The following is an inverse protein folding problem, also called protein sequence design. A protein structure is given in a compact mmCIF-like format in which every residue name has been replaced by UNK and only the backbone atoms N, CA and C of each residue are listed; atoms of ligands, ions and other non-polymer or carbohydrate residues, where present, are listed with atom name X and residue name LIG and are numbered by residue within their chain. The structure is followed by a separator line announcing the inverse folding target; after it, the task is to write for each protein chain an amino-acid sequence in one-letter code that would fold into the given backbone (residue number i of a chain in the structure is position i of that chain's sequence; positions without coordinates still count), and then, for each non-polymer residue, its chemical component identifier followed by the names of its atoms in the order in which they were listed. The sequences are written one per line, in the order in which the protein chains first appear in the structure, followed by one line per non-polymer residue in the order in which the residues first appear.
data_IF_057797310197
#
_entry.id   IF_057797310197
#
_cell.length_a   1.000
_cell.length_b   1.000
_cell.length_c   1.000
_cell.angle_alpha   90.00
_cell.angle_beta   90.00
_cell.angle_gamma   90.00
#
_symmetry.space_group_name_H-M   'P 1'
#
loop_
_entity.id
_entity.type
_entity.pdbx_description
1 polymer ?
#
# COMPACT_ATOMS: atom_id res chain seq x y z
N UNK A 1 -12.99 -24.97 -2.64
CA UNK A 1 -13.49 -24.18 -3.34
C UNK A 1 -12.41 -23.75 -4.62
N UNK A 2 -12.66 -23.81 -5.79
CA UNK A 2 -11.89 -23.01 -7.16
C UNK A 2 -11.92 -21.67 -7.11
N UNK A 3 -11.70 -21.02 -6.53
CA UNK A 3 -11.58 -19.13 -6.39
C UNK A 3 -11.52 -18.95 -7.42
N UNK A 4 -10.84 -19.76 -9.02
CA UNK A 4 -10.54 -18.61 -10.02
C UNK A 4 -11.76 -19.14 -11.29
N UNK A 5 -12.54 -20.11 -11.10
CA UNK A 5 -13.54 -20.38 -11.89
C UNK A 5 -14.55 -19.59 -10.88
N UNK A 6 -14.56 -19.70 -9.84
CA UNK A 6 -16.03 -19.04 -9.11
C UNK A 6 -15.71 -17.21 -9.24
N UNK A 7 -14.88 -17.13 -9.17
CA UNK A 7 -14.26 -15.52 -9.40
C UNK A 7 -14.92 -15.04 -10.67
N UNK A 8 -14.36 -15.97 -11.98
CA UNK A 8 -14.59 -15.58 -13.17
C UNK A 8 -16.59 -15.39 -13.34
N UNK A 9 -17.10 -16.83 -12.55
CA UNK A 9 -18.52 -17.03 -13.24
C UNK A 9 -19.09 -15.19 -12.41
N UNK A 10 -18.63 -14.93 -11.13
CA UNK A 10 -19.12 -13.80 -10.28
C UNK A 10 -19.09 -12.65 -11.22
N UNK A 11 -17.65 -12.03 -11.42
CA UNK A 11 -17.81 -11.48 -12.33
C UNK A 11 -18.61 -11.12 -13.78
N UNK A 12 -18.91 -11.96 -14.29
CA UNK A 12 -20.11 -12.31 -15.52
C UNK A 12 -21.84 -11.98 -14.83
N UNK A 13 -21.72 -12.16 -13.94
CA UNK A 13 -23.13 -12.17 -12.81
C UNK A 13 -23.12 -10.65 -12.29
N UNK A 14 -22.23 -9.89 -11.93
CA UNK A 14 -21.90 -8.45 -11.42
C UNK A 14 -22.04 -7.45 -12.60
N UNK A 15 -21.76 -7.94 -13.75
CA UNK A 15 -21.09 -7.07 -14.62
C UNK A 15 -20.36 -5.83 -14.36
N UNK A 16 -19.76 -5.86 -13.10
CA UNK A 16 -19.16 -4.73 -12.42
C UNK A 16 -18.84 -4.48 -11.33
N UNK A 17 -18.47 -4.41 -10.41
CA UNK A 17 -18.26 -4.32 -8.57
C UNK A 17 -18.62 -3.18 -8.35
N UNK A 18 -19.19 -2.28 -8.87
CA UNK A 18 -19.39 -0.79 -8.60
C UNK A 18 -20.46 0.08 -9.39
N UNK A 19 -21.27 0.80 -8.30
CA UNK A 19 -22.50 1.37 -9.08
C UNK A 19 -22.71 3.04 -8.31
N UNK A 20 -23.36 4.30 -9.07
CA UNK A 20 -23.46 5.07 -8.45
C UNK A 20 -24.75 5.25 -8.50
N UNK A 21 -25.29 5.68 -6.98
CA UNK A 21 -26.13 5.96 -6.08
C UNK A 21 -26.33 7.32 -5.75
N UNK A 22 -27.23 7.84 -6.44
CA UNK A 22 -28.08 9.46 -6.19
C UNK A 22 -28.28 9.45 -4.65
N UNK A 23 -27.68 10.59 -3.84
CA UNK A 23 -27.66 11.22 -2.11
C UNK A 23 -29.00 12.05 -2.50
N UNK A 24 -29.27 12.89 -4.00
CA UNK A 24 -29.96 13.72 -3.74
C UNK A 24 -31.59 12.83 -4.44
N UNK A 25 -32.43 13.04 -3.52
CA UNK A 25 -33.65 12.43 -4.29
C UNK A 25 -34.20 13.26 -5.40
N UNK A 26 -34.52 12.76 -6.25
CA UNK A 26 -35.30 13.87 -7.68
C UNK A 26 -36.39 13.03 -7.94
N UNK A 27 -37.32 13.02 -7.15
CA UNK A 27 -38.86 12.89 -7.62
C UNK A 27 -40.14 13.58 -7.99
N UNK A 28 -39.35 15.10 -8.04
CA UNK A 28 -40.64 15.88 -8.47
C UNK A 28 -40.16 17.33 -9.13
N UNK A 29 -40.77 18.34 -9.38
CA UNK A 29 -39.76 19.22 -10.19
C UNK A 29 -39.70 20.47 -9.56
N UNK A 30 -39.67 20.53 -8.01
CA UNK A 30 -39.33 21.31 -7.16
C UNK A 30 -37.54 20.93 -6.91
N UNK A 31 -37.93 18.94 -6.39
CA UNK A 31 -36.35 18.72 -6.54
C UNK A 31 -35.22 18.81 -7.68
N UNK A 32 -35.74 18.31 -8.63
CA UNK A 32 -35.11 18.91 -10.03
C UNK A 32 -34.85 20.09 -10.15
N UNK A 33 -35.34 21.06 -9.47
CA UNK A 33 -35.04 22.89 -9.82
C UNK A 33 -34.04 22.77 -9.13
N UNK A 34 -34.51 22.53 -7.61
CA UNK A 34 -32.80 22.21 -6.94
C UNK A 34 -32.15 21.58 -7.03
N UNK A 35 -32.33 20.54 -7.49
CA UNK A 35 -30.44 19.54 -7.86
C UNK A 35 -29.80 19.50 -9.33
N UNK A 36 -30.81 20.59 -9.89
CA UNK A 36 -30.18 20.85 -11.36
C UNK A 36 -30.79 22.12 -11.28
N UNK A 37 -31.17 22.74 -13.08
CA UNK A 37 -31.30 23.76 -13.52
C UNK A 37 -33.10 24.51 -12.72
N UNK A 38 -33.12 25.77 -12.59
CA UNK A 38 -31.95 26.41 -12.41
C UNK A 38 -30.99 26.91 -10.86
N UNK A 39 -31.59 26.08 -9.62
CA UNK A 39 -31.01 26.25 -8.51
C UNK A 39 -29.75 26.12 -8.77
N UNK A 40 -28.88 24.89 -9.36
CA UNK A 40 -27.81 24.55 -9.38
C UNK A 40 -26.53 26.03 -9.68
N UNK A 41 -26.23 27.00 -10.31
CA UNK A 41 -26.21 27.72 -10.58
C UNK A 41 -25.47 28.76 -9.12
N UNK A 42 -26.42 28.91 -8.10
CA UNK A 42 -25.81 29.25 -6.76
C UNK A 42 -24.90 28.53 -6.00
N UNK A 43 -24.95 27.29 -6.09
CA UNK A 43 -23.25 26.08 -5.54
C UNK A 43 -22.47 26.80 -6.71
N UNK A 44 -22.05 26.77 -7.88
CA UNK A 44 -21.31 27.18 -9.09
C UNK A 44 -20.71 28.01 -8.33
N UNK A 45 -21.18 29.36 -7.99
CA UNK A 45 -20.69 30.65 -8.24
C UNK A 45 -19.99 30.57 -7.12
N UNK A 46 -20.51 30.31 -5.77
CA UNK A 46 -20.25 30.28 -4.96
C UNK A 46 -18.97 29.52 -4.33
N UNK A 47 -18.20 28.34 -5.21
CA UNK A 47 -17.46 27.89 -5.65
C UNK A 47 -16.16 29.33 -6.77
N UNK A 48 -17.05 29.36 -7.70
CA UNK A 48 -16.18 30.24 -8.50
C UNK A 48 -15.42 31.72 -7.08
N UNK A 49 -16.54 32.16 -6.83
CA UNK A 49 -16.03 32.66 -5.66
C UNK A 49 -14.41 32.18 -4.44
N UNK A 50 -14.55 31.13 -3.85
CA UNK A 50 -14.15 30.54 -3.29
C UNK A 50 -13.88 28.65 -3.86
N UNK A 51 -12.85 28.64 -4.39
CA UNK A 51 -12.67 27.13 -4.96
C UNK A 51 -12.77 26.03 -3.61
N UNK A 52 -12.47 26.23 -2.02
CA UNK A 52 -12.56 25.68 -1.10
C UNK A 52 -13.81 25.28 -1.09
N UNK A 53 -15.02 25.70 -1.77
CA UNK A 53 -16.23 25.77 -1.01
C UNK A 53 -16.51 24.08 -1.93
N UNK A 54 -16.19 24.16 -2.98
CA UNK A 54 -16.24 22.50 -3.77
C UNK A 54 -15.85 21.47 -2.79
N UNK A 55 -15.14 21.62 -1.69
CA UNK A 55 -14.99 20.08 -0.82
C UNK A 55 -16.11 20.33 0.30
N UNK A 56 -17.37 21.45 0.15
CA UNK A 56 -18.42 21.73 1.09
C UNK A 56 -19.65 21.03 0.18
N UNK A 57 -19.56 21.95 -0.80
CA UNK A 57 -20.87 21.59 -1.94
C UNK A 57 -21.25 20.67 -2.87
N UNK A 58 -19.57 19.70 -3.04
CA UNK A 58 -19.78 18.25 -3.79
C UNK A 58 -19.42 17.33 -3.01
N UNK A 59 -19.36 16.43 -3.91
CA UNK A 59 -19.04 15.10 -3.06
C UNK A 59 -17.18 14.94 -3.03
N UNK A 60 -16.68 15.96 -4.07
CA UNK A 60 -15.54 15.65 -4.05
C UNK A 60 -14.74 15.64 -2.93
N UNK A 61 -15.13 16.13 -1.59
CA UNK A 61 -14.25 15.82 0.17
C UNK A 61 -14.61 14.26 0.25
N UNK A 62 -15.17 13.19 -0.81
CA UNK A 62 -14.77 11.90 0.12
C UNK A 62 -14.85 11.01 -0.83
N UNK A 63 -14.08 11.50 -2.26
CA UNK A 63 -14.17 10.84 -3.82
C UNK A 63 -12.61 10.56 -3.79
N UNK A 64 -11.99 9.03 -4.10
CA UNK A 64 -10.56 9.10 -4.59
C UNK A 64 -10.64 8.37 -5.61
N UNK A 65 -9.89 8.92 -6.77
CA UNK A 65 -9.54 8.30 -8.01
C UNK A 65 -8.41 7.14 -7.63
N UNK A 66 -8.55 5.97 -8.16
CA UNK A 66 -7.94 4.58 -8.21
C UNK A 66 -7.45 4.78 -9.81
N UNK A 67 -6.02 4.84 -9.75
CA UNK A 67 -5.81 5.02 -11.17
C UNK A 67 -4.27 3.99 -11.49
N UNK A 68 -4.53 3.57 -12.22
CA UNK A 68 -3.44 2.78 -13.19
C UNK A 68 -3.08 2.64 -14.65
N UNK A 69 -1.90 2.13 -15.17
CA UNK A 69 -1.59 2.86 -16.42
C UNK A 69 -1.59 0.65 -16.89
N UNK A 70 -1.85 -0.37 -15.80
CA UNK A 70 -1.58 -1.54 -15.73
C UNK A 70 -0.29 -2.49 -16.10
N UNK A 71 0.90 -1.85 -15.61
CA UNK A 71 1.82 -2.21 -15.70
C UNK A 71 2.48 -2.93 -15.04
N UNK A 72 2.19 -3.24 -14.11
CA UNK A 72 2.16 -4.06 -12.69
C UNK A 72 1.38 -5.19 -11.88
N UNK A 73 0.34 -5.65 -12.40
CA UNK A 73 -0.72 -5.77 -12.25
C UNK A 73 -0.92 -7.42 -11.32
N UNK A 74 -1.06 -7.19 -10.40
CA UNK A 74 -0.90 -8.34 -9.22
C UNK A 74 0.47 -9.35 -9.40
N UNK A 75 1.00 -9.93 -10.06
CA UNK A 75 1.75 -11.33 -10.13
C UNK A 75 1.42 -11.36 -11.68
N UNK A 76 0.55 -10.38 -12.71
CA UNK A 76 0.22 -10.82 -14.35
C UNK A 76 1.38 -10.23 -14.82
N UNK A 77 1.93 -9.10 -14.31
CA UNK A 77 3.04 -7.90 -14.73
C UNK A 77 1.70 -6.97 -15.65
N UNK A 78 2.40 -6.86 -17.01
CA UNK A 78 2.52 -6.25 -17.75
C UNK A 78 0.90 -6.27 -18.53
N UNK A 79 -0.63 -6.06 -18.11
CA UNK A 79 -1.24 -6.81 -18.98
C UNK A 79 -2.51 -5.22 -19.85
N UNK A 80 -1.40 -4.08 -19.62
CA UNK A 80 -2.35 -2.74 -20.23
C UNK A 80 -3.61 -2.48 -18.83
N UNK A 81 -4.42 -1.52 -19.02
CA UNK A 81 -5.24 -0.58 -18.36
C UNK A 81 -6.39 -1.24 -18.70
N UNK A 82 -6.92 -1.70 -19.43
CA UNK A 82 -8.71 -2.19 -19.33
C UNK A 82 -8.60 -3.59 -18.73
N UNK A 83 -7.34 -4.09 -19.01
CA UNK A 83 -7.18 -5.77 -18.28
C UNK A 83 -6.93 -5.64 -16.76
N UNK A 84 -6.23 -3.99 -16.29
CA UNK A 84 -6.04 -4.03 -14.63
C UNK A 84 -7.36 -3.39 -13.99
N UNK A 85 -8.41 -3.08 -14.73
CA UNK A 85 -9.96 -2.58 -14.51
C UNK A 85 -10.36 -3.66 -13.45
N UNK A 86 -10.33 -5.15 -13.70
CA UNK A 86 -11.28 -5.68 -12.28
C UNK A 86 -10.55 -5.29 -10.88
N UNK A 87 -9.22 -4.98 -11.03
CA UNK A 87 -8.53 -4.98 -10.21
C UNK A 87 -9.00 -3.63 -9.09
N UNK A 88 -8.87 -2.79 -10.12
CA UNK A 88 -9.32 -1.04 -9.57
C UNK A 88 -10.79 -1.56 -9.26
N UNK A 89 -11.53 -1.81 -9.96
CA UNK A 89 -12.95 -1.56 -9.02
C UNK A 89 -13.01 -2.60 -7.75
N UNK A 90 -11.84 -3.93 -7.76
CA UNK A 90 -11.88 -4.23 -6.50
C UNK A 90 -11.48 -3.06 -5.26
N UNK A 91 -10.25 -2.99 -5.63
CA UNK A 91 -9.70 -1.61 -4.99
C UNK A 91 -10.79 -0.40 -4.91
N UNK A 92 -11.49 -0.15 -5.24
CA UNK A 92 -12.72 0.65 -5.29
C UNK A 92 -13.90 0.29 -4.17
N UNK A 93 -14.36 -1.19 -4.06
CA UNK A 93 -15.24 -1.59 -3.33
C UNK A 93 -14.46 -1.88 -1.93
N UNK A 94 -12.94 -2.09 -1.83
CA UNK A 94 -12.08 -1.79 -0.25
C UNK A 94 -12.37 -0.56 0.21
N UNK A 95 -11.93 0.21 -0.73
CA UNK A 95 -12.11 1.50 -0.04
C UNK A 95 -13.75 2.23 0.19
N UNK A 96 -14.54 1.29 -0.08
CA UNK A 96 -16.17 1.69 -0.04
C UNK A 96 -16.22 1.07 1.19
N UNK A 97 -16.32 -0.08 1.60
CA UNK A 97 -17.05 -1.48 2.66
C UNK A 97 -15.71 -0.71 4.12
N UNK A 98 -14.14 -0.73 3.92
CA UNK A 98 -13.40 -0.19 4.94
C UNK A 98 -12.97 1.41 4.82
N UNK A 99 -13.45 1.84 4.38
CA UNK A 99 -13.32 3.23 4.67
C UNK A 99 -14.18 4.76 4.44
N UNK A 100 -15.53 3.92 4.20
CA UNK A 100 -16.66 4.57 3.48
C UNK A 100 -15.96 6.07 2.60
N UNK A 101 -15.03 5.37 2.02
CA UNK A 101 -14.91 6.66 1.11
C UNK A 101 -15.20 6.05 -0.41
N UNK A 102 -16.01 6.61 -1.24
CA UNK A 102 -16.15 6.70 -2.76
C UNK A 102 -14.89 7.06 -3.49
N UNK A 103 -15.11 5.63 -4.26
CA UNK A 103 -13.15 5.27 -5.20
C UNK A 103 -14.06 5.42 -6.20
N UNK A 104 -13.21 6.07 -7.41
CA UNK A 104 -13.46 5.79 -8.83
C UNK A 104 -12.09 5.06 -9.40
N UNK A 105 -12.60 3.74 -10.28
CA UNK A 105 -10.97 3.03 -11.15
C UNK A 105 -11.31 3.83 -12.45
N UNK A 106 -10.17 4.38 -12.61
CA UNK A 106 -9.35 5.08 -13.71
C UNK A 106 -8.34 4.54 -14.26
N UNK A 107 -8.23 3.57 -15.65
CA UNK A 107 -7.64 3.14 -16.57
C UNK A 107 -7.04 4.08 -17.53
N UNK A 108 -5.78 4.16 -17.63
CA UNK A 108 -4.87 5.69 -18.26
C UNK A 108 -3.85 4.86 -19.52
N UNK A 109 -4.31 4.87 -20.60
CA UNK A 109 -3.75 4.44 -21.92
C UNK A 109 -2.24 4.67 -22.41
N UNK A 110 -1.55 5.17 -21.22
CA UNK A 110 -0.18 5.65 -21.43
C UNK A 110 0.74 4.92 -20.81
N UNK A 111 2.16 4.74 -21.27
CA UNK A 111 3.30 4.64 -20.46
C UNK A 111 4.20 5.65 -20.33
N UNK A 112 3.86 6.99 -21.07
CA UNK A 112 4.75 8.34 -20.66
C UNK A 112 4.04 9.01 -19.22
N UNK A 113 5.46 9.12 -18.81
CA UNK A 113 5.55 9.67 -17.41
C UNK A 113 4.79 11.03 -17.10
N UNK A 114 5.41 12.02 -18.10
CA UNK A 114 4.61 12.86 -18.56
C UNK A 114 3.59 13.26 -18.86
N UNK A 115 3.00 12.44 -19.86
CA UNK A 115 1.55 12.31 -20.41
C UNK A 115 0.48 11.67 -19.09
N UNK A 116 0.76 10.94 -18.75
CA UNK A 116 0.34 10.09 -17.06
C UNK A 116 0.25 11.36 -16.17
N UNK A 117 1.29 12.25 -15.76
CA UNK A 117 1.27 12.80 -14.86
C UNK A 117 0.47 14.35 -14.86
N UNK A 118 0.54 14.54 -16.21
CA UNK A 118 -0.23 15.42 -16.91
C UNK A 118 -2.07 14.83 -17.15
N UNK A 119 -2.05 13.84 -17.54
CA UNK A 119 -3.58 13.45 -17.57
C UNK A 119 -4.34 13.48 -16.40
N UNK A 120 -4.00 12.78 -15.18
CA UNK A 120 -4.16 13.08 -14.03
C UNK A 120 -4.64 14.11 -12.90
N UNK A 121 -3.25 15.00 -13.46
CA UNK A 121 -3.15 16.62 -12.72
C UNK A 121 -4.49 17.43 -13.27
N UNK A 122 -5.07 17.08 -14.66
CA UNK A 122 -5.83 17.29 -15.40
C UNK A 122 -7.26 16.99 -14.95
N UNK A 123 -7.29 16.12 -14.29
CA UNK A 123 -8.91 15.05 -13.32
C UNK A 123 -8.74 15.40 -11.68
N UNK A 124 -7.57 15.51 -11.20
CA UNK A 124 -7.58 16.26 -9.48
C UNK A 124 -8.50 16.61 -9.32
N UNK A 125 -9.38 17.42 -9.91
CA UNK A 125 -10.00 18.52 -9.51
C UNK A 125 -11.27 17.78 -9.42
N UNK A 126 -11.67 16.94 -9.38
CA UNK A 126 -13.18 16.17 -9.12
C UNK A 126 -12.79 15.19 -7.88
N UNK A 127 -11.49 15.56 -7.23
CA UNK A 127 -11.48 14.27 -6.07
C UNK A 127 -10.43 14.66 -4.97
N UNK A 128 -10.66 13.97 -4.24
CA UNK A 128 -10.58 14.78 -2.60
C UNK A 128 -8.82 14.34 -2.52
N UNK A 129 -8.57 12.82 -3.47
CA UNK A 129 -7.23 12.16 -2.85
C UNK A 129 -7.11 11.10 -4.15
N UNK A 130 -5.68 10.77 -4.57
CA UNK A 130 -5.30 9.88 -5.39
C UNK A 130 -4.48 8.77 -4.82
N UNK A 131 -5.10 7.62 -5.25
CA UNK A 131 -4.36 6.13 -5.25
C UNK A 131 -3.72 5.64 -6.00
N UNK A 132 -2.66 5.90 -6.47
CA UNK A 132 -2.02 5.25 -7.62
C UNK A 132 -1.68 3.67 -6.89
N UNK A 133 -1.99 2.47 -8.54
CA UNK A 133 -2.02 0.98 -8.32
C UNK A 133 -1.63 0.87 -9.23
N UNK A 134 -0.60 -0.60 -9.29
CA UNK A 134 -0.24 -1.32 -10.36
C UNK A 134 0.44 -0.63 -11.39
N UNK A 135 1.36 0.15 -10.80
CA UNK A 135 2.39 1.10 -12.10
C UNK A 135 3.41 0.51 -11.72
N UNK A 136 4.28 0.10 -12.43
CA UNK A 136 5.10 -0.86 -12.45
C UNK A 136 6.62 0.01 -12.46
N UNK A 137 7.84 -0.23 -11.34
CA UNK A 137 8.88 0.67 -10.75
C UNK A 137 9.91 0.51 -12.59
N UNK A 138 10.75 1.56 -12.50
CA UNK A 138 10.99 2.70 -11.78
C UNK A 138 9.98 3.76 -11.90
N UNK A 139 8.98 3.34 -12.93
CA UNK A 139 8.46 5.04 -13.30
C UNK A 139 7.36 5.04 -12.17
N UNK A 140 7.14 3.87 -11.59
CA UNK A 140 5.81 4.42 -10.28
C UNK A 140 6.24 5.75 -9.48
N UNK A 141 8.03 5.48 -8.87
CA UNK A 141 8.18 6.54 -8.69
C UNK A 141 8.38 7.81 -8.38
N UNK A 142 8.76 7.95 -9.83
CA UNK A 142 8.70 9.69 -10.49
C UNK A 142 7.33 9.79 -10.77
N UNK A 143 6.36 9.13 -11.08
CA UNK A 143 5.13 9.70 -11.24
C UNK A 143 4.49 10.10 -10.19
N UNK A 144 4.88 9.19 -8.84
CA UNK A 144 4.16 9.47 -7.65
C UNK A 144 4.96 11.09 -6.87
N UNK A 145 5.97 10.96 -7.34
CA UNK A 145 6.59 12.48 -7.09
C UNK A 145 6.79 13.60 -7.72
N UNK A 146 6.47 13.50 -9.18
CA UNK A 146 5.79 14.70 -10.29
C UNK A 146 4.17 14.86 -9.54
N UNK A 147 3.57 13.97 -9.32
CA UNK A 147 2.59 14.43 -9.05
C UNK A 147 2.19 15.04 -7.67
N UNK A 148 2.74 14.72 -6.63
CA UNK A 148 3.24 14.96 -5.59
C UNK A 148 3.33 16.70 -5.25
N UNK A 149 4.33 16.73 -6.38
CA UNK A 149 4.60 18.34 -6.71
C UNK A 149 3.59 19.44 -7.37
N UNK A 150 2.66 18.60 -8.06
CA UNK A 150 1.77 19.31 -8.52
C UNK A 150 0.35 19.76 -8.15
N UNK A 151 -0.27 18.60 -7.50
CA UNK A 151 -1.48 18.37 -6.92
C UNK A 151 -1.39 19.22 -5.81
N UNK A 152 -2.56 19.51 -4.90
CA UNK A 152 -3.26 20.06 -3.88
C UNK A 152 -3.64 19.08 -3.14
N UNK A 153 -4.03 18.07 -3.56
CA UNK A 153 -4.60 16.77 -2.81
C UNK A 153 -3.83 15.44 -2.22
N UNK A 154 -3.66 14.77 -1.21
CA UNK A 154 -2.80 13.65 -1.30
C UNK A 154 -2.46 12.55 -2.53
N UNK A 155 -1.53 11.80 -2.75
CA UNK A 155 -1.17 11.36 -3.98
C UNK A 155 -0.07 10.23 -3.17
N UNK A 156 -0.74 8.99 -3.02
CA UNK A 156 -0.53 7.91 -2.75
C UNK A 156 0.00 6.90 -3.41
N UNK A 157 0.76 5.53 -3.57
CA UNK A 157 1.05 4.70 -4.24
C UNK A 157 0.59 3.60 -3.07
N UNK A 158 -0.33 2.82 -3.02
CA UNK A 158 -0.75 2.05 -2.07
C UNK A 158 -0.01 0.44 -2.10
N UNK A 159 0.78 -0.03 -3.66
CA UNK A 159 1.83 -0.92 -3.77
C UNK A 159 3.38 -0.46 -2.83
N UNK A 160 3.61 0.68 -3.22
CA UNK A 160 4.79 1.49 -1.69
C UNK A 160 4.20 1.38 -0.39
N UNK A 161 3.74 2.21 -0.25
CA UNK A 161 3.40 2.94 0.76
C UNK A 161 2.60 2.08 2.10
N UNK A 162 1.33 1.16 1.16
CA UNK A 162 0.18 0.44 2.07
C UNK A 162 0.76 -1.09 2.22
N UNK A 163 1.46 -1.02 1.24
CA UNK A 163 2.76 -2.47 2.26
C UNK A 163 3.62 -2.05 2.89
N UNK A 164 4.43 -1.23 2.87
CA UNK A 164 5.17 -0.81 3.74
C UNK A 164 4.94 -0.54 5.34
N UNK A 165 3.72 0.02 5.40
CA UNK A 165 2.67 0.34 6.30
C UNK A 165 2.49 -0.82 7.25
N UNK A 166 2.13 -2.02 6.62
CA UNK A 166 1.34 -3.01 7.02
C UNK A 166 2.71 -3.83 7.46
N UNK A 167 3.75 -3.78 6.61
CA UNK A 167 4.63 -4.77 6.86
C UNK A 167 5.23 -3.79 8.46
N UNK A 168 5.79 -2.54 8.42
CA UNK A 168 6.18 -2.17 9.65
C UNK A 168 5.36 -2.29 10.94
N UNK A 169 4.02 -2.48 10.30
CA UNK A 169 2.85 -2.62 12.12
C UNK A 169 2.77 -4.26 12.44
N UNK A 170 3.50 -5.13 11.59
CA UNK A 170 3.65 -6.56 11.48
C UNK A 170 5.07 -6.65 12.64
N UNK A 171 5.89 -5.87 11.82
CA UNK A 171 7.33 -5.98 12.82
C UNK A 171 7.29 -5.08 13.82
N UNK A 172 6.19 -4.26 14.37
CA UNK A 172 6.53 -3.28 15.50
C UNK A 172 6.42 -4.75 16.46
N UNK A 173 4.94 -5.14 15.93
CA UNK A 173 4.76 -6.28 16.34
C UNK A 173 5.04 -7.97 17.01
N UNK A 174 5.95 -8.21 16.22
CA UNK A 174 7.12 -9.11 15.83
C UNK A 174 7.97 -8.87 16.84
N UNK A 175 8.45 -7.86 16.97
CA UNK A 175 9.53 -7.57 17.81
C UNK A 175 9.48 -7.70 19.44
N UNK A 176 8.31 -7.39 19.62
CA UNK A 176 7.72 -7.72 21.16
C UNK A 176 7.75 -8.74 20.87
N UNK A 177 7.08 -10.09 20.41
CA UNK A 177 7.44 -11.48 20.67
C UNK A 177 8.27 -11.83 20.93
N UNK A 178 9.80 -11.31 20.17
CA UNK A 178 10.89 -12.22 20.23
C UNK A 178 11.68 -11.08 21.17
N UNK A 179 11.18 -10.28 21.54
CA UNK A 179 11.75 -9.32 22.67
C UNK A 179 13.14 -8.80 22.52
N UNK A 180 13.23 -8.19 21.00
CA UNK A 180 14.48 -7.50 20.69
C UNK A 180 13.88 -6.24 19.85
N UNK A 181 15.20 -5.26 20.10
CA UNK A 181 15.16 -3.99 19.73
C UNK A 181 14.80 -3.74 17.82
N UNK A 182 14.55 -3.27 17.25
CA UNK A 182 14.49 -3.10 15.81
C UNK A 182 15.82 -2.64 15.31
N UNK A 183 16.66 -1.78 16.37
CA UNK A 183 17.74 -0.96 15.97
C UNK A 183 18.80 -2.24 15.99
N UNK A 184 18.66 -3.10 16.91
CA UNK A 184 19.46 -4.02 16.71
C UNK A 184 19.49 -5.53 15.70
N UNK A 185 18.72 -5.38 15.06
CA UNK A 185 18.45 -6.53 14.32
C UNK A 185 19.14 -6.21 12.84
N UNK A 186 19.03 -7.28 11.90
CA UNK A 186 19.54 -7.36 10.19
C UNK A 186 18.36 -7.98 9.59
N UNK A 187 18.16 -6.83 8.65
CA UNK A 187 17.29 -7.36 8.00
C UNK A 187 17.22 -7.61 6.31
N UNK A 188 16.55 -8.41 5.70
CA UNK A 188 16.94 -8.87 4.02
C UNK A 188 16.02 -8.76 3.71
N UNK A 189 15.43 -7.92 2.66
CA UNK A 189 14.37 -7.74 2.00
C UNK A 189 15.00 -7.97 0.62
N UNK A 190 14.03 -8.96 0.06
CA UNK A 190 14.59 -9.54 -1.55
C UNK A 190 13.11 -8.96 -2.30
N UNK A 191 13.60 -8.66 -3.14
CA UNK A 191 12.64 -7.54 -4.23
C UNK A 191 12.96 -6.27 -4.23
N UNK A 192 13.83 -5.64 -5.05
CA UNK A 192 14.30 -4.16 -5.21
C UNK A 192 13.19 -3.33 -5.65
N UNK A 193 11.94 -3.81 -5.90
CA UNK A 193 11.03 -2.73 -6.65
C UNK A 193 9.90 -1.86 -5.56
N UNK A 194 8.87 -1.31 -6.43
CA UNK A 194 8.16 -0.69 -5.60
C UNK A 194 8.08 -0.82 -3.83
N UNK A 195 7.65 -1.96 -3.95
CA UNK A 195 7.19 -2.67 -2.38
C UNK A 195 8.63 -2.46 -1.49
N UNK A 196 9.54 -3.19 -2.10
CA UNK A 196 10.90 -3.37 -0.93
C UNK A 196 11.54 -2.26 -0.77
N UNK A 197 11.25 -1.38 -1.70
CA UNK A 197 12.50 0.29 -1.74
C UNK A 197 11.60 1.19 -0.30
N UNK A 198 10.37 0.82 -0.46
CA UNK A 198 9.33 1.42 0.50
C UNK A 198 9.46 0.99 2.16
N UNK A 199 9.51 -0.34 1.94
CA UNK A 199 9.69 -0.97 3.29
C UNK A 199 10.99 -0.74 3.82
N UNK A 200 12.18 -1.30 2.73
CA UNK A 200 13.31 -0.65 3.65
C UNK A 200 13.19 1.05 4.22
N UNK A 201 12.78 1.73 3.57
CA UNK A 201 12.97 3.15 4.27
C UNK A 201 12.42 3.67 5.06
N UNK A 202 10.91 2.85 5.09
CA UNK A 202 10.26 2.95 6.19
C UNK A 202 10.37 2.12 7.64
N UNK A 203 11.36 1.05 7.59
CA UNK A 203 11.70 0.32 8.61
C UNK A 203 13.31 0.74 8.93
N UNK A 204 13.75 1.42 8.61
CA UNK A 204 14.92 2.48 8.81
C UNK A 204 14.46 4.06 9.31
N UNK A 205 13.21 4.48 9.43
CA UNK A 205 12.85 5.51 10.28
C UNK A 205 12.47 5.10 11.03
N UNK A 206 11.56 3.68 11.37
CA UNK A 206 11.64 2.91 12.83
C UNK A 206 13.15 2.86 13.62
N UNK A 207 14.05 3.18 13.09
CA UNK A 207 15.20 2.69 13.67
C UNK A 207 15.79 1.43 13.15
N UNK A 208 15.80 0.83 12.43
CA UNK A 208 16.28 -0.27 11.69
C UNK A 208 17.61 -0.16 10.79
N UNK A 209 18.68 -0.22 11.38
CA UNK A 209 20.24 0.31 11.05
C UNK A 209 20.79 -0.62 9.96
N UNK A 210 20.61 -2.27 9.99
CA UNK A 210 21.02 -2.56 8.87
C UNK A 210 20.02 -3.28 8.47
N UNK A 211 19.56 -2.92 7.05
CA UNK A 211 18.69 -3.78 5.88
C UNK A 211 20.13 -4.11 4.81
N UNK A 212 19.54 -5.28 3.86
CA UNK A 212 19.88 -5.54 3.03
C UNK A 212 19.09 -5.57 1.59
N UNK A 213 19.38 -4.92 0.63
CA UNK A 213 18.52 -5.46 -0.05
C UNK A 213 18.87 -6.35 -1.41
N UNK A 214 17.94 -7.11 -1.72
CA UNK A 214 18.34 -8.29 -2.81
C UNK A 214 17.49 -7.70 -4.05
N UNK A 215 18.11 -8.13 -5.27
CA UNK A 215 17.49 -8.32 -6.35
C UNK A 215 17.68 -9.54 -7.38
N UNK A 216 17.13 -9.81 -8.18
CA UNK A 216 17.81 -11.04 -9.22
C UNK A 216 18.92 -11.20 -9.65
N UNK A 217 20.20 -10.40 -9.35
CA UNK A 217 21.87 -10.66 -9.31
C UNK A 217 22.46 -10.24 -7.79
N UNK A 218 21.18 -10.61 -6.85
CA UNK A 218 21.83 -10.24 -5.19
C UNK A 218 22.04 -8.96 -5.25
N UNK A 219 22.91 -9.08 -3.72
CA UNK A 219 22.79 -7.96 -2.93
C UNK A 219 23.21 -6.42 -3.23
N UNK A 220 22.38 -5.95 -3.11
CA UNK A 220 22.21 -4.43 -3.91
C UNK A 220 23.50 -3.72 -2.81
N UNK A 221 24.24 -2.70 -3.01
CA UNK A 221 25.77 -2.15 -2.63
C UNK A 221 26.24 -1.24 -2.93
N UNK A 222 26.38 0.34 -2.73
CA UNK A 222 26.90 1.02 -3.13
C UNK A 222 28.02 0.88 -4.05
N UNK A 223 28.01 1.68 -5.49
CA UNK A 223 29.08 1.09 -6.12
C UNK A 223 28.46 -0.28 -7.08
N UNK A 224 27.83 -0.89 -7.12
CA UNK A 224 27.75 -2.02 -7.96
C UNK A 224 27.12 -1.37 -9.02
N UNK A 225 27.44 -2.66 -10.23
CA UNK A 225 27.38 -2.22 -11.48
C UNK A 225 25.62 -2.34 -12.09
N UNK A 226 25.32 -1.49 -13.06
CA UNK A 226 24.13 -1.96 -13.77
C UNK A 226 22.77 -1.56 -12.58
N UNK A 227 23.06 -0.87 -11.93
CA UNK A 227 21.91 -0.45 -10.98
C UNK A 227 20.84 0.62 -11.58
N UNK A 228 19.67 1.10 -11.74
CA UNK A 228 19.19 2.42 -11.95
C UNK A 228 19.45 3.48 -10.90
N UNK A 229 18.70 4.39 -11.20
CA UNK A 229 18.68 5.61 -10.25
C UNK A 229 18.58 5.96 -8.62
N UNK A 230 17.34 4.73 -8.36
CA UNK A 230 16.73 4.81 -7.48
C UNK A 230 17.17 3.40 -6.73
N UNK A 231 17.60 2.31 -7.10
CA UNK A 231 18.67 0.91 -6.82
C UNK A 231 19.94 2.03 -6.24
N UNK A 232 20.01 2.99 -7.27
CA UNK A 232 21.99 3.66 -6.48
C UNK A 232 21.48 4.51 -5.42
N UNK A 233 20.60 4.76 -5.44
CA UNK A 233 20.11 5.83 -3.95
C UNK A 233 19.65 5.04 -2.95
N UNK A 234 19.20 3.84 -2.90
CA UNK A 234 18.93 3.37 -1.86
C UNK A 234 20.07 2.58 -1.01
N UNK A 235 21.21 2.21 -2.28
CA UNK A 235 22.38 1.33 -1.95
C UNK A 235 23.16 2.21 -1.13
N UNK A 236 23.51 4.24 -1.25
CA UNK A 236 24.25 5.10 -0.50
C UNK A 236 23.69 4.90 1.00
N UNK A 237 22.45 4.04 1.36
CA UNK A 237 21.69 4.13 2.61
C UNK A 237 21.48 2.67 3.31
N UNK A 238 21.72 2.13 2.46
CA UNK A 238 21.84 0.54 3.07
C UNK A 238 22.56 -0.21 2.83
N UNK A 239 22.71 -1.47 3.26
CA UNK A 239 24.00 -2.82 3.36
C UNK A 239 25.33 -1.67 3.73
N UNK A 240 25.20 -1.19 4.86
CA UNK A 240 26.19 -0.63 5.61
C UNK A 240 27.78 -1.68 6.34
N UNK A 241 27.60 -2.67 5.68
CA UNK A 241 28.29 -4.02 5.76
C UNK A 241 28.70 -4.34 4.90
N UNK A 242 28.47 -3.56 3.45
CA UNK A 242 28.56 -4.35 2.23
C UNK A 242 29.09 -5.64 2.28
N UNK A 243 28.20 -6.13 2.18
CA UNK A 243 27.54 -7.54 2.01
C UNK A 243 27.42 -7.90 0.31
N UNK A 244 27.89 -8.78 -0.57
CA UNK A 244 28.03 -9.17 -1.47
C UNK A 244 27.58 -10.21 -1.88
N UNK A 245 26.65 -11.06 -3.13
CA UNK A 245 26.81 -12.21 -3.02
C UNK A 245 25.11 -12.65 -3.29
N UNK A 246 24.79 -13.43 -3.71
CA UNK A 246 23.37 -13.82 -3.30
C UNK A 246 22.75 -13.34 -2.64
N UNK A 247 21.09 -13.81 -2.32
CA UNK A 247 19.81 -14.13 -1.05
C UNK A 247 20.90 -15.07 -0.62
N UNK A 248 21.45 -16.06 -0.68
CA UNK A 248 22.16 -17.06 0.41
C UNK A 248 23.04 -16.42 1.40
N UNK A 249 23.94 -15.67 0.55
CA UNK A 249 24.94 -14.69 1.46
C UNK A 249 24.41 -13.70 1.89
N UNK A 250 23.21 -12.96 1.64
CA UNK A 250 23.16 -11.72 2.19
C UNK A 250 22.31 -12.35 3.55
N UNK A 251 21.42 -13.35 3.50
CA UNK A 251 20.89 -13.87 4.73
C UNK A 251 21.17 -14.47 6.24
N UNK A 252 22.44 -14.72 5.23
CA UNK A 252 23.16 -15.33 6.90
C UNK A 252 23.15 -14.27 7.86
N UNK A 253 22.79 -15.09 9.17
CA UNK A 253 22.11 -14.31 10.38
C UNK A 253 21.39 -12.93 10.23
N UNK A 254 20.45 -12.74 9.37
CA UNK A 254 19.88 -12.33 9.46
C UNK A 254 18.41 -12.58 10.42
N UNK A 255 17.77 -11.88 11.12
CA UNK A 255 16.67 -11.98 12.31
C UNK A 255 15.72 -11.61 11.53
N UNK A 256 15.45 -10.82 10.43
CA UNK A 256 14.37 -10.91 9.75
C UNK A 256 14.05 -10.65 8.10
N UNK A 257 13.64 -11.51 7.37
CA UNK A 257 13.29 -11.76 6.21
C UNK A 257 11.96 -11.11 5.54
N UNK A 258 12.11 -10.60 4.38
CA UNK A 258 10.95 -9.77 3.65
C UNK A 258 10.94 -9.47 2.40
N UNK A 259 10.06 -10.86 1.96
CA UNK A 259 9.90 -11.43 0.39
C UNK A 259 9.08 -10.31 -0.04
N UNK A 260 9.53 -9.91 -1.65
CA UNK A 260 8.56 -9.34 -2.56
C UNK A 260 8.78 -9.53 -3.78
N UNK A 261 9.21 -10.82 -3.71
CA UNK A 261 9.99 -10.83 -5.13
C UNK A 261 9.34 -12.48 -6.39
N UNK A 262 9.55 -13.30 -6.06
CA UNK A 262 8.92 -14.46 -6.64
C UNK A 262 8.90 -15.35 -5.75
N UNK A 263 8.27 -16.58 -6.29
CA UNK A 263 7.97 -17.83 -5.71
C UNK A 263 9.31 -19.00 -5.18
N UNK A 264 9.33 -19.39 -4.26
CA UNK A 264 9.74 -20.65 -3.85
C UNK A 264 11.73 -19.92 -3.92
N UNK A 265 12.01 -18.76 -3.90
CA UNK A 265 13.39 -18.09 -3.74
C UNK A 265 14.10 -18.62 -2.34
N UNK A 266 13.46 -18.40 -1.17
CA UNK A 266 13.53 -18.56 0.06
C UNK A 266 13.65 -20.00 0.40
N UNK A 267 14.80 -20.77 0.54
CA UNK A 267 14.97 -22.34 1.19
C UNK A 267 15.30 -22.35 2.84
N UNK A 268 15.27 -23.63 2.67
CA UNK A 268 14.77 -24.58 4.50
C UNK A 268 16.51 -24.24 4.59
N UNK A 269 17.53 -24.59 3.97
CA UNK A 269 18.80 -24.25 4.28
C UNK A 269 19.29 -22.73 4.81
N UNK A 270 18.99 -21.84 3.73
CA UNK A 270 19.00 -20.15 4.13
C UNK A 270 18.62 -19.83 5.40
N UNK A 271 17.23 -20.28 5.70
CA UNK A 271 16.48 -20.22 6.91
C UNK A 271 17.17 -20.56 8.26
N UNK A 272 18.03 -21.66 7.66
CA UNK A 272 19.28 -22.55 8.79
C UNK A 272 20.39 -21.35 9.60
N UNK A 273 20.65 -20.48 8.33
CA UNK A 273 21.81 -19.46 8.54
C UNK A 273 21.22 -18.47 9.23
N UNK A 274 20.11 -17.90 9.41
CA UNK A 274 19.47 -16.46 10.24
C UNK A 274 19.97 -17.11 11.28
N UNK A 275 19.61 -15.84 12.08
CA UNK A 275 19.71 -15.59 13.12
C UNK A 275 18.55 -16.13 14.19
N UNK A 276 18.80 -16.50 15.76
CA UNK A 276 17.89 -17.19 16.81
C UNK A 276 16.46 -16.40 16.58
N UNK A 277 15.60 -17.36 16.60
CA UNK A 277 14.25 -16.51 16.68
C UNK A 277 13.69 -15.73 15.13
N UNK A 278 14.38 -16.19 13.97
CA UNK A 278 13.82 -15.40 12.50
C UNK A 278 12.43 -15.53 12.46
N UNK A 279 12.26 -14.08 11.94
CA UNK A 279 10.89 -13.77 11.34
C UNK A 279 10.98 -13.58 9.67
N UNK A 280 10.47 -14.20 9.32
CA UNK A 280 9.87 -14.18 7.67
C UNK A 280 8.49 -14.29 7.00
N UNK A 281 8.51 -13.16 6.01
CA UNK A 281 7.33 -12.64 5.37
C UNK A 281 7.41 -12.85 4.13
N UNK A 282 6.82 -13.84 3.70
CA UNK A 282 7.22 -14.54 2.44
C UNK A 282 5.82 -13.72 1.46
N UNK A 283 5.86 -12.44 0.67
CA UNK A 283 4.75 -11.82 0.66
C UNK A 283 4.06 -12.11 -0.95
N UNK A 284 5.21 -12.55 -2.12
CA UNK A 284 4.88 -12.87 -3.30
C UNK A 284 3.51 -13.73 -3.46
N UNK A 285 2.66 -13.56 -4.42
CA UNK A 285 1.82 -13.57 -4.65
C UNK A 285 1.50 -14.37 -6.40
N UNK A 286 0.99 -15.02 -6.54
CA UNK A 286 -0.30 -16.58 -5.57
C UNK A 286 0.97 -16.96 -4.67
N UNK A 287 1.74 -17.15 -4.86
CA UNK A 287 2.92 -17.93 -4.30
C UNK A 287 3.92 -17.42 -3.62
N UNK A 288 4.33 -17.75 -2.43
CA UNK A 288 4.99 -16.90 -1.46
C UNK A 288 6.67 -17.40 -1.59
N UNK A 289 7.29 -17.27 -1.45
CA UNK A 289 8.81 -17.16 -1.31
C UNK A 289 9.49 -18.62 -1.11
N UNK A 290 8.45 -18.52 0.70
CA UNK A 290 8.23 -20.26 1.10
C UNK A 290 7.58 -20.20 1.31
N UNK A 291 6.85 -21.39 1.50
CA UNK A 291 5.74 -21.91 2.17
C UNK A 291 5.59 -21.91 3.47
N UNK A 292 4.49 -21.34 4.29
CA UNK A 292 4.56 -21.31 5.67
C UNK A 292 4.89 -22.39 6.68
N UNK A 293 4.45 -23.69 6.22
CA UNK A 293 4.44 -24.95 6.80
C UNK A 293 6.13 -25.23 6.42
N UNK A 294 6.45 -25.14 5.65
CA UNK A 294 7.86 -25.14 5.09
C UNK A 294 8.79 -24.35 5.89
N UNK A 295 8.67 -23.09 6.07
CA UNK A 295 9.32 -22.19 7.00
C UNK A 295 9.23 -22.71 8.24
N UNK A 296 7.88 -22.95 8.93
CA UNK A 296 8.33 -23.35 10.45
C UNK A 296 9.05 -24.84 10.59
N UNK A 297 8.72 -25.38 9.72
CA UNK A 297 9.42 -27.13 9.82
C UNK A 297 11.13 -26.55 9.77
N UNK A 298 11.96 -25.01 8.97
CA UNK A 298 13.12 -24.93 9.09
C UNK A 298 13.21 -24.08 10.51
N UNK A 299 12.53 -23.61 11.39
CA UNK A 299 12.89 -23.18 12.53
C UNK A 299 12.50 -21.61 12.74
N UNK A 300 11.55 -21.03 11.49
CA UNK A 300 11.07 -19.70 11.75
C UNK A 300 9.70 -19.33 13.26
N UNK A 301 10.44 -18.69 13.89
CA UNK A 301 9.51 -18.28 14.70
C UNK A 301 7.96 -17.47 14.62
N UNK A 302 8.39 -16.50 13.64
CA UNK A 302 6.72 -16.18 13.19
C UNK A 302 7.15 -15.71 11.52
N UNK A 303 5.91 -16.34 11.08
CA UNK A 303 5.77 -16.45 9.38
C UNK A 303 4.75 -15.45 9.20
N UNK A 304 4.53 -14.63 7.59
CA UNK A 304 3.70 -14.30 7.57
C UNK A 304 3.60 -14.17 6.31
N UNK A 305 2.43 -13.97 5.59
CA UNK A 305 2.59 -13.78 4.03
C UNK A 305 1.22 -12.99 3.71
N UNK A 306 1.21 -12.50 1.81
CA UNK A 306 0.35 -11.75 1.55
C UNK A 306 -1.30 -12.90 1.03
N UNK A 307 -1.58 -14.10 1.66
CA UNK A 307 -2.28 -14.97 1.45
C UNK A 307 -3.34 -15.03 2.82
N UNK A 308 -4.78 -14.93 2.68
CA UNK A 308 -5.34 -15.12 3.72
C UNK A 308 -5.89 -16.58 4.15
N UNK A 309 -5.40 -17.19 3.70
CA UNK A 309 -5.50 -18.63 3.65
C UNK A 309 -4.25 -19.30 4.99
N UNK A 310 -3.56 -18.25 4.99
CA UNK A 310 -2.52 -18.73 6.51
C UNK A 310 -2.76 -17.33 7.72
N UNK A 311 -2.38 -18.10 8.63
CA UNK A 311 -2.08 -16.61 9.87
C UNK A 311 -1.32 -15.32 9.30
N UNK A 312 -1.45 -14.78 10.07
CA UNK A 312 -0.59 -13.25 9.75
C UNK A 312 -0.39 -12.70 8.45
N UNK A 313 -1.37 -12.68 7.67
CA UNK A 313 -1.99 -12.53 6.74
C UNK A 313 -1.42 -10.76 6.31
N UNK A 314 -0.14 -10.53 5.84
CA UNK A 314 -0.20 -9.10 5.54
C UNK A 314 -0.42 -8.69 4.43
N UNK A 315 -1.63 -7.82 3.98
CA UNK A 315 -2.71 -7.03 3.33
C UNK A 315 -3.02 -5.66 3.43
N UNK A 316 -2.54 -5.17 2.46
CA UNK A 316 -2.29 -3.67 2.46
C UNK A 316 -4.31 -2.77 2.36
N UNK A 317 -5.46 -3.97 2.60
CA UNK A 317 -6.60 -3.09 3.01
C UNK A 317 -6.73 -2.66 4.39
N UNK A 318 -6.27 -3.40 5.55
CA UNK A 318 -5.90 -2.88 6.45
C UNK A 318 -5.21 -1.46 7.04
N UNK A 319 -4.53 -0.92 5.91
CA UNK A 319 -4.08 0.81 6.19
C UNK A 319 -5.02 1.44 4.95
N UNK A 320 -4.60 1.31 3.74
CA UNK A 320 -5.04 2.24 2.63
C UNK A 320 -6.45 3.16 2.81
N UNK A 321 -7.51 2.33 3.58
CA UNK A 321 -8.51 2.54 3.70
C UNK A 321 -8.71 3.93 4.54
N UNK A 322 -8.38 3.43 5.68
CA UNK A 322 -8.28 4.28 7.15
C UNK A 322 -7.61 5.47 6.64
N UNK A 323 -6.40 5.49 5.86
CA UNK A 323 -5.09 6.27 5.59
C UNK A 323 -6.11 7.61 4.88
N UNK A 324 -6.54 6.85 3.72
CA UNK A 324 -7.35 7.69 3.17
C UNK A 324 -8.60 8.39 3.62
N UNK A 325 -9.49 7.50 4.71
CA UNK A 325 -10.48 8.43 5.40
C UNK A 325 -9.85 9.34 6.73
N UNK A 326 -8.65 9.69 6.93
CA UNK A 326 -8.49 9.97 7.96
C UNK A 326 -8.00 11.18 7.00
N UNK A 327 -7.05 10.94 5.88
CA UNK A 327 -6.56 12.38 5.42
C UNK A 327 -7.89 13.27 4.93
N UNK A 328 -8.67 12.60 4.10
CA UNK A 328 -9.94 13.45 3.55
C UNK A 328 -10.67 13.96 4.99
N UNK A 329 -10.91 13.36 6.04
CA UNK A 329 -11.10 14.07 7.15
C UNK A 329 -10.75 15.77 7.68
N UNK A 330 -9.85 15.69 6.89
CA UNK A 330 -8.71 16.92 7.82
C UNK A 330 -8.14 17.82 6.01
N UNK A 331 -8.56 17.06 5.37
CA UNK A 331 -8.56 17.73 3.75
C UNK A 331 -6.84 18.30 3.87
N UNK A 332 -6.27 16.94 4.50
CA UNK A 332 -4.43 16.95 3.58
C UNK A 332 -4.49 17.47 2.42
N UNK A 333 -3.35 17.83 2.51
CA UNK A 333 -2.95 17.90 0.98
C UNK A 333 -1.67 17.22 0.86
N UNK A 334 -1.28 16.49 1.95
CA UNK A 334 -0.25 14.86 1.64
C UNK A 334 -0.73 14.23 2.57
N UNK A 335 0.00 12.76 2.37
CA UNK A 335 0.37 12.10 3.12
C UNK A 335 2.02 11.74 3.44
N UNK A 336 2.34 12.22 4.68
CA UNK A 336 3.84 12.60 5.08
C UNK A 336 4.24 11.57 6.19
N UNK A 337 5.60 11.06 6.19
CA UNK A 337 6.18 9.89 6.60
C UNK A 337 5.63 9.91 8.16
N UNK A 338 5.39 10.86 8.75
CA UNK A 338 4.35 10.78 10.18
C UNK A 338 3.31 10.72 10.30
N UNK A 339 2.81 10.76 9.23
CA UNK A 339 1.32 9.94 8.81
C UNK A 339 1.63 8.01 8.55
N UNK A 340 2.47 7.87 7.83
CA UNK A 340 2.91 6.85 7.65
C UNK A 340 3.07 5.55 8.74
N UNK A 341 4.02 6.33 9.55
CA UNK A 341 4.27 6.22 10.92
C UNK A 341 2.99 5.68 11.73
N UNK A 342 2.47 7.05 12.23
CA UNK A 342 1.52 6.96 12.72
C UNK A 342 0.45 6.03 12.30
N UNK A 343 0.09 5.45 11.15
CA UNK A 343 -0.72 4.06 10.70
C UNK A 343 -0.03 3.11 11.14
N UNK A 344 1.18 2.69 10.67
CA UNK A 344 1.99 1.71 11.35
C UNK A 344 1.49 1.38 12.66
N UNK A 345 1.49 2.27 13.88
CA UNK A 345 1.80 1.92 15.21
C UNK A 345 0.03 1.75 15.59
N UNK A 346 -1.22 2.42 14.79
CA UNK A 346 -2.05 1.78 15.36
C UNK A 346 -3.05 1.07 15.10
N UNK A 347 -2.15 0.38 13.10
CA UNK A 347 -2.61 -1.14 13.35
C UNK A 347 -1.67 -1.86 14.21
N UNK A 348 -0.70 -1.94 14.31
CA UNK A 348 0.21 -2.50 15.43
C UNK A 348 -0.81 -2.91 16.89
N UNK A 349 -1.32 -1.80 16.98
CA UNK A 349 -1.99 -1.78 18.68
C UNK A 349 -3.29 -1.97 18.71
N UNK A 350 -4.17 -2.36 17.35
CA UNK A 350 -4.77 -3.03 17.49
C UNK A 350 -5.43 -4.63 18.15
N UNK A 351 -3.89 -5.19 18.26
CA UNK A 351 -3.68 -6.20 18.65
C UNK A 351 -2.87 -5.72 20.48
N UNK A 352 -4.11 -6.64 21.06
CA UNK A 352 -3.04 -6.02 22.54
C UNK A 352 -2.31 -7.28 23.08
N UNK A 353 -1.56 -6.71 24.09
CA UNK A 353 -0.65 -7.35 24.54
C UNK A 353 -0.75 -8.82 25.07
N UNK A 354 -2.29 -9.00 25.50
CA UNK A 354 -2.62 -10.58 26.04
C UNK A 354 -3.21 -11.31 24.62
N UNK A 355 -3.51 -10.98 23.22
CA UNK A 355 -3.76 -11.39 21.86
C UNK A 355 -2.78 -11.91 21.16
N UNK A 356 -1.58 -11.25 21.52
CA UNK A 356 0.02 -11.04 20.45
C UNK A 356 -0.04 -12.37 20.73
N UNK A 357 0.89 -13.11 19.32
CA UNK A 357 0.99 -14.70 19.61
C UNK A 357 1.49 -14.52 17.65
N UNK A 358 2.59 -15.88 17.81
CA UNK A 358 3.40 -15.93 16.70
C UNK A 358 2.24 -16.09 15.41
N UNK A 359 0.95 -16.63 16.17
CA UNK A 359 0.18 -16.45 14.57
C UNK A 359 -1.02 -15.41 14.74
N UNK A 360 -1.04 -14.27 15.44
CA UNK A 360 -1.33 -13.09 15.51
C UNK A 360 -0.49 -12.00 15.46
N UNK A 361 -0.17 -11.31 14.60
CA UNK A 361 0.70 -9.85 14.79
C UNK A 361 -0.16 -8.97 14.65
N UNK A 362 -1.06 -8.87 13.79
CA UNK A 362 -2.16 -8.17 13.21
C UNK A 362 -3.61 -8.20 13.00
N UNK A 363 -4.25 -6.99 13.27
CA UNK A 363 -5.72 -7.36 13.20
C UNK A 363 -6.32 -7.85 11.88
N UNK A 364 -7.31 -8.81 11.84
CA UNK A 364 -8.22 -9.33 10.51
C UNK A 364 -8.46 -8.30 9.69
N UNK A 365 -8.66 -8.36 8.60
CA UNK A 365 -9.04 -7.48 7.50
C UNK A 365 -10.64 -6.82 7.89
N UNK A 366 -11.52 -7.55 8.61
CA UNK A 366 -13.09 -7.87 9.14
C UNK A 366 -12.65 -6.66 10.27
N UNK A 367 -12.11 -6.75 11.34
CA UNK A 367 -11.96 -6.05 12.56
C UNK A 367 -12.38 -4.17 12.08
N UNK A 368 -13.85 -4.18 12.69
CA UNK A 368 -14.26 -2.66 12.87
C UNK A 368 -13.70 -1.63 13.27
N UNK A 369 -12.77 -1.58 14.39
CA UNK A 369 -11.34 -1.00 14.71
C UNK A 369 -10.46 -0.62 14.19
N UNK A 370 -10.21 -1.39 12.65
CA UNK A 370 -9.06 -0.84 11.81
C UNK A 370 -9.54 0.58 11.18
N UNK A 371 -10.56 0.61 10.85
CA UNK A 371 -10.78 1.84 9.85
C UNK A 371 -10.52 3.25 10.50
N UNK A 372 -11.47 3.20 12.13
CA UNK A 372 -11.45 4.30 12.78
C UNK A 372 -10.07 4.49 13.57
N UNK A 373 -9.62 3.43 14.31
CA UNK A 373 -8.07 3.75 14.67
C UNK A 373 -7.09 4.32 13.91
N UNK A 374 -6.94 3.46 12.50
CA UNK A 374 -5.91 4.07 11.38
C UNK A 374 -6.54 5.96 10.91
N UNK A 375 -7.83 6.15 10.59
CA UNK A 375 -7.93 6.94 10.43
C UNK A 375 -8.11 8.36 11.16
N UNK A 376 -8.34 8.17 12.37
CA UNK A 376 -7.82 9.11 13.83
C UNK A 376 -6.15 9.33 13.56
N UNK A 377 -5.10 8.21 13.99
CA UNK A 377 -4.10 8.42 13.86
C UNK A 377 -3.66 9.53 13.02
N UNK A 378 -4.04 9.00 11.64
CA UNK A 378 -3.60 9.95 10.03
C UNK A 378 -4.22 11.23 10.51
N UNK A 379 -4.98 11.53 10.75
CA UNK A 379 -5.80 13.18 11.30
C UNK A 379 -5.09 13.65 12.32
N UNK A 380 -4.65 13.23 13.48
CA UNK A 380 -3.80 13.48 14.37
C UNK A 380 -1.69 14.04 13.67
N UNK A 381 -1.95 12.89 13.17
CA UNK A 381 -0.75 13.23 12.57
C UNK A 381 -0.43 14.30 11.23
N UNK A 382 -1.81 14.29 10.33
CA UNK A 382 -1.62 15.33 9.37
C UNK A 382 -1.83 16.71 10.10
N UNK A 383 -3.09 16.94 10.93
CA UNK A 383 -2.29 18.67 12.08
C UNK A 383 -1.39 18.95 12.35
N UNK A 384 -0.90 17.67 13.08
CA UNK A 384 0.37 18.20 13.70
C UNK A 384 1.96 18.70 12.86
N UNK A 385 1.43 18.11 11.85
CA UNK A 385 2.43 18.42 9.96
C UNK A 385 2.50 19.88 9.86
N UNK A 386 1.23 20.08 9.74
CA UNK A 386 0.59 20.86 9.44
C UNK A 386 -0.40 21.16 8.00
#
# INVERSE_FOLDING_TARGET
MNYKEESLKKHYEWKGKIEVNARAKVDNKEALALAYTPGVAEPCLEIQKDYKKSWELTRRWNMVAVITDGTAVLGLGDIGPEAGMPVMEGKSVLFKEFGDVDAFPICVRTKDVDEFVQTVYNISGSFGGINLEDISAPRCFEIEEKLKAKCDIPVFHDDQHGTAIVTSAAIINSMKIINKSIGDCKAVINGAGAAGIAIAKLLMTLGLKDVILCDRTGAIYEGRENLNNVKESIAKVTNRSFTKGTLKEAIVGADIFIGVSAPGVLTKEMIKTMSKDPIVFAMANPTPEIMPDEAKEAGVRIVGTGRSDFPNQINNVIAFPGIFRGALDVRASKITENMKIAAAYAIASLVSDEELNEEYILPQPFDKRVKDTVAKAISEAAIKDG
#
